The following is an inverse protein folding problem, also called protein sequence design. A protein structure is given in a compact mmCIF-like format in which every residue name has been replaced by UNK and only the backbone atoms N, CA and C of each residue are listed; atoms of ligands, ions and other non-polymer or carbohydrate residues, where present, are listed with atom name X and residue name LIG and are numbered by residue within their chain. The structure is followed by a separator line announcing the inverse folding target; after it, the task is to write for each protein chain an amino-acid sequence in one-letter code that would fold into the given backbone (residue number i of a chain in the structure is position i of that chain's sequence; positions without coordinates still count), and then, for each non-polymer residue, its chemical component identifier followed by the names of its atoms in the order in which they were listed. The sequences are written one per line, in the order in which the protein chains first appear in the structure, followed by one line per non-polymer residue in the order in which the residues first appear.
data_IF_166517643841
#
_entry.id   IF_166517643841
#
_cell.length_a   1.000
_cell.length_b   1.000
_cell.length_c   1.000
_cell.angle_alpha   90.00
_cell.angle_beta   90.00
_cell.angle_gamma   90.00
#
_symmetry.space_group_name_H-M   'P 1'
#
loop_
_entity.id
_entity.type
_entity.pdbx_description
1 polymer ?
#
# COMPACT_ATOMS: atom_id res chain seq x y z
N UNK A 1 29.30 -3.52 7.73
CA UNK A 1 28.85 -3.57 6.52
C UNK A 1 28.78 -5.37 6.89
N UNK A 2 27.38 -6.04 6.91
CA UNK A 2 27.10 -7.49 6.86
C UNK A 2 25.98 -7.96 5.79
N UNK A 3 26.34 -7.79 4.33
CA UNK A 3 25.84 -8.21 3.48
C UNK A 3 25.08 -9.24 3.63
N UNK A 4 25.52 -10.35 4.01
CA UNK A 4 25.26 -11.77 4.70
C UNK A 4 24.46 -11.57 5.64
N UNK A 5 24.04 -10.97 6.90
CA UNK A 5 23.18 -10.59 7.47
C UNK A 5 22.58 -10.37 7.11
N UNK A 6 22.22 -8.94 6.36
CA UNK A 6 20.94 -8.64 5.43
C UNK A 6 20.51 -9.28 4.70
N UNK A 7 20.81 -10.75 4.02
CA UNK A 7 20.72 -11.17 2.88
C UNK A 7 19.54 -12.41 3.91
N UNK A 8 20.75 -12.99 4.74
CA UNK A 8 19.89 -13.70 5.75
C UNK A 8 18.36 -13.36 6.69
N UNK A 9 18.44 -12.12 6.89
CA UNK A 9 17.07 -11.97 7.48
C UNK A 9 16.31 -11.33 6.14
N UNK A 10 16.53 -11.27 5.34
CA UNK A 10 15.25 -11.08 4.12
C UNK A 10 14.63 -12.77 3.58
N UNK A 11 15.79 -13.58 3.70
CA UNK A 11 15.43 -14.38 2.94
C UNK A 11 15.20 -16.26 3.73
N UNK A 12 14.58 -17.11 3.48
CA UNK A 12 14.10 -18.05 4.39
C UNK A 12 13.90 -19.53 3.53
N UNK A 13 14.58 -20.62 3.79
CA UNK A 13 14.29 -21.66 3.56
C UNK A 13 13.54 -22.41 3.67
N UNK A 14 12.38 -23.19 2.53
CA UNK A 14 11.09 -24.14 2.50
C UNK A 14 11.60 -25.08 3.62
N UNK A 15 12.86 -25.77 3.74
CA UNK A 15 13.36 -26.72 5.07
C UNK A 15 13.35 -26.23 6.06
N UNK A 16 13.06 -24.77 6.27
CA UNK A 16 13.34 -24.07 7.61
C UNK A 16 11.45 -24.07 8.26
N UNK A 17 10.60 -24.45 7.34
CA UNK A 17 9.33 -24.70 7.52
C UNK A 17 9.11 -26.23 7.94
N UNK A 18 9.83 -27.13 7.04
CA UNK A 18 9.63 -28.56 7.23
C UNK A 18 10.59 -29.30 8.45
N UNK A 19 11.16 -28.49 9.12
CA UNK A 19 11.86 -28.58 10.35
C UNK A 19 10.90 -27.73 11.56
N UNK A 20 9.62 -27.33 11.13
CA UNK A 20 9.12 -27.03 12.58
C UNK A 20 9.06 -25.35 13.12
N UNK A 21 9.87 -24.50 12.22
CA UNK A 21 10.87 -23.00 12.31
C UNK A 21 9.50 -22.23 11.97
N UNK A 22 8.21 -22.49 11.60
CA UNK A 22 7.10 -21.70 11.10
C UNK A 22 6.49 -20.99 11.99
N UNK A 23 6.81 -20.91 13.42
CA UNK A 23 6.21 -19.84 14.77
C UNK A 23 7.31 -19.19 14.62
N UNK A 24 8.67 -19.04 14.16
CA UNK A 24 9.55 -18.59 14.35
C UNK A 24 9.70 -17.38 13.12
N UNK A 25 9.71 -18.35 12.26
CA UNK A 25 9.63 -17.29 10.69
C UNK A 25 8.50 -16.32 10.81
N UNK A 26 6.82 -16.52 10.97
CA UNK A 26 5.97 -16.26 11.37
C UNK A 26 6.51 -14.58 12.06
N UNK A 27 7.03 -14.67 13.06
CA UNK A 27 7.33 -13.98 14.54
C UNK A 27 8.76 -12.63 14.05
N UNK A 28 9.33 -13.57 13.00
CA UNK A 28 10.27 -12.45 12.48
C UNK A 28 9.65 -11.61 11.48
N UNK A 29 9.10 -12.50 10.57
CA UNK A 29 8.20 -11.55 9.55
C UNK A 29 7.15 -10.43 10.07
N UNK A 30 6.77 -10.79 11.00
CA UNK A 30 5.86 -9.64 11.67
C UNK A 30 6.71 -8.31 12.14
N UNK A 31 7.63 -8.80 12.62
CA UNK A 31 8.85 -7.40 13.25
C UNK A 31 9.64 -7.02 12.24
N UNK A 32 9.71 -7.78 10.93
CA UNK A 32 10.73 -6.88 9.90
C UNK A 32 10.22 -7.01 8.02
N UNK A 33 8.99 -7.09 8.55
CA UNK A 33 7.75 -7.12 7.74
C UNK A 33 7.89 -8.06 6.30
N UNK A 34 8.77 -8.40 5.36
CA UNK A 34 8.67 -9.56 4.91
C UNK A 34 9.84 -10.30 4.23
N UNK A 35 9.70 -11.49 4.01
CA UNK A 35 11.01 -12.58 3.51
C UNK A 35 10.88 -13.10 2.26
N UNK A 36 11.71 -13.49 1.60
CA UNK A 36 11.45 -13.98 0.39
C UNK A 36 11.75 -15.78 0.59
N UNK A 37 11.14 -16.90 0.58
CA UNK A 37 11.03 -17.99 0.90
C UNK A 37 11.79 -19.00 -0.13
N UNK A 38 13.11 -19.33 -0.31
CA UNK A 38 13.78 -20.06 -1.06
C UNK A 38 13.15 -21.20 -1.29
N UNK A 39 13.49 -22.48 -2.37
CA UNK A 39 13.15 -23.56 -2.78
C UNK A 39 14.17 -23.97 -3.22
N UNK A 40 15.29 -24.77 -3.27
CA UNK A 40 16.59 -25.35 -4.02
C UNK A 40 17.11 -24.26 -4.56
N UNK A 41 17.20 -23.54 -3.24
CA UNK A 41 18.12 -21.67 -3.64
C UNK A 41 17.38 -20.86 -5.12
N UNK A 42 16.54 -21.33 -5.48
CA UNK A 42 15.73 -19.94 -5.98
C UNK A 42 13.99 -19.64 -5.05
N UNK A 43 13.89 -18.72 -5.39
CA UNK A 43 12.66 -17.50 -5.09
C UNK A 43 11.86 -18.50 -5.31
N UNK A 44 10.51 -18.71 -4.66
CA UNK A 44 9.24 -19.25 -5.30
C UNK A 44 8.01 -18.20 -4.87
N UNK A 45 8.45 -18.02 -3.23
CA UNK A 45 7.20 -16.51 -2.90
C UNK A 45 7.76 -16.07 -1.79
N UNK A 46 7.23 -14.76 -1.37
CA UNK A 46 7.41 -13.93 -0.68
C UNK A 46 6.57 -13.97 0.76
N UNK A 47 6.53 -13.86 1.99
CA UNK A 47 5.87 -14.12 3.16
C UNK A 47 6.20 -12.21 3.32
N UNK A 48 4.92 -11.58 3.58
CA UNK A 48 4.59 -10.05 3.67
C UNK A 48 4.01 -10.63 5.41
N UNK A 49 3.89 -9.66 6.10
CA UNK A 49 3.13 -9.29 6.65
C UNK A 49 1.91 -8.37 7.19
N UNK A 50 0.65 -8.83 7.44
CA UNK A 50 -0.32 -8.12 7.01
C UNK A 50 -0.27 -6.62 6.96
N UNK A 51 0.68 -6.35 8.16
CA UNK A 51 0.66 -4.63 8.28
C UNK A 51 1.67 -3.90 7.12
N UNK A 52 2.26 -4.96 6.48
CA UNK A 52 3.66 -4.41 5.09
C UNK A 52 2.67 -4.63 4.02
N UNK A 53 1.97 -5.49 4.03
CA UNK A 53 0.61 -5.90 2.75
C UNK A 53 -0.17 -4.88 2.74
N UNK A 54 -0.98 -4.35 3.69
CA UNK A 54 -1.85 -3.30 3.43
C UNK A 54 -1.07 -1.57 3.40
N UNK A 55 0.01 -1.95 4.43
CA UNK A 55 0.79 -0.09 3.42
C UNK A 55 1.07 -0.40 2.31
N UNK A 56 1.69 -1.84 1.71
CA UNK A 56 2.20 -1.79 0.54
C UNK A 56 1.07 -1.69 -0.64
N UNK A 57 -0.22 -1.36 -0.05
CA UNK A 57 -1.77 -1.36 -1.22
C UNK A 57 -2.26 0.18 -1.26
N UNK A 58 -2.18 0.55 0.13
CA UNK A 58 -2.49 2.20 0.27
C UNK A 58 -1.27 2.91 -0.34
N UNK A 59 0.24 2.83 -0.61
CA UNK A 59 1.55 3.47 -1.19
C UNK A 59 0.96 3.37 -2.80
N UNK A 60 0.28 2.26 -2.81
CA UNK A 60 0.12 1.76 -4.50
C UNK A 60 -1.09 2.65 -5.05
N UNK A 61 -2.50 2.65 -4.22
CA UNK A 61 -3.04 3.80 -4.25
C UNK A 61 -3.27 5.24 -4.35
N UNK A 62 -2.28 6.02 -3.32
CA UNK A 62 -1.61 6.68 -3.32
C UNK A 62 -1.05 7.14 -5.39
N UNK A 63 -0.24 6.52 -5.23
CA UNK A 63 0.63 6.49 -6.52
C UNK A 63 -0.18 6.71 -7.59
N UNK A 64 -1.32 5.83 -7.72
CA UNK A 64 -2.39 5.88 -8.73
C UNK A 64 -3.06 7.10 -8.83
N UNK A 65 -3.61 7.96 -7.88
CA UNK A 65 -4.08 8.53 -7.60
C UNK A 65 -3.58 10.35 -8.09
N UNK A 66 -2.16 10.00 -7.79
CA UNK A 66 -1.60 11.29 -8.06
C UNK A 66 -1.14 10.77 -9.81
N UNK A 67 -1.19 9.96 -10.43
CA UNK A 67 -0.48 9.90 -11.93
C UNK A 67 -2.18 10.01 -12.40
N UNK A 68 -3.10 9.73 -11.59
CA UNK A 68 -4.19 10.56 -12.38
C UNK A 68 -4.83 12.12 -12.08
N UNK A 69 -3.82 12.63 -11.30
CA UNK A 69 -4.01 13.96 -11.18
C UNK A 69 -3.17 14.49 -11.93
N UNK A 70 -2.02 13.99 -12.02
CA UNK A 70 -1.16 14.71 -13.11
C UNK A 70 -1.26 14.82 -14.46
N UNK A 71 -2.32 13.25 -14.65
CA UNK A 71 -2.56 13.36 -16.02
C UNK A 71 -3.84 14.18 -16.23
N UNK A 72 -4.66 14.58 -15.32
CA UNK A 72 -6.35 15.86 -15.64
C UNK A 72 -5.16 16.88 -15.74
N UNK A 73 -3.78 17.39 -15.23
CA UNK A 73 -3.24 18.37 -14.79
C UNK A 73 -2.69 19.01 -15.88
N UNK A 74 -1.95 17.88 -16.68
CA UNK A 74 -1.57 18.33 -17.97
C UNK A 74 -2.08 18.12 -18.95
N UNK A 75 -3.61 18.04 -19.03
CA UNK A 75 -4.51 17.50 -19.77
C UNK A 75 -5.61 18.90 -19.97
N UNK A 76 -5.20 19.66 -18.67
CA UNK A 76 -6.48 20.26 -18.34
C UNK A 76 -6.53 21.90 -19.67
N UNK A 77 -7.61 21.86 -20.10
CA UNK A 77 -8.14 23.59 -20.27
C UNK A 77 -8.94 24.07 -19.35
N UNK A 78 -8.64 25.83 -19.24
CA UNK A 78 -9.67 26.35 -18.03
C UNK A 78 -11.17 26.44 -18.86
N UNK A 79 -10.98 25.84 -20.22
CA UNK A 79 -12.35 25.91 -20.39
C UNK A 79 -13.63 24.52 -19.89
N UNK A 80 -12.85 23.51 -19.46
CA UNK A 80 -13.29 22.03 -18.77
C UNK A 80 -14.22 22.64 -17.65
N UNK A 81 -13.54 23.54 -16.80
CA UNK A 81 -13.51 24.08 -15.16
C UNK A 81 -14.75 24.74 -15.22
N UNK A 82 -15.68 23.82 -13.91
CA UNK A 82 -17.02 24.57 -13.21
C UNK A 82 -16.32 25.37 -12.41
N UNK A 83 -17.39 25.91 -12.11
CA UNK A 83 -17.75 27.16 -10.78
C UNK A 83 -17.98 25.66 -9.71
N UNK A 84 -17.76 26.25 -8.55
CA UNK A 84 -18.92 25.83 -6.97
C UNK A 84 -20.09 25.44 -7.43
N UNK A 85 -20.74 26.97 -7.89
CA UNK A 85 -21.86 27.29 -7.79
C UNK A 85 -22.65 26.25 -9.08
N UNK A 86 -21.97 25.76 -9.99
CA UNK A 86 -22.46 25.16 -11.52
C UNK A 86 -22.29 23.31 -11.05
N UNK A 87 -21.32 22.91 -10.12
CA UNK A 87 -21.47 21.72 -9.46
C UNK A 87 -22.31 21.53 -8.67
N UNK A 88 -22.58 22.10 -7.57
CA UNK A 88 -23.84 22.47 -6.45
C UNK A 88 -24.96 22.11 -7.53
N UNK A 89 -25.70 22.99 -8.11
CA UNK A 89 -26.51 22.81 -9.39
C UNK A 89 -26.73 21.54 -9.77
N UNK A 90 -25.69 21.41 -10.55
CA UNK A 90 -25.70 20.03 -10.77
C UNK A 90 -25.62 19.06 -10.54
N UNK A 91 -25.38 18.70 -9.04
CA UNK A 91 -25.49 17.58 -8.64
C UNK A 91 -26.80 17.80 -7.35
N UNK A 92 -27.48 18.92 -7.26
CA UNK A 92 -28.41 18.96 -6.34
C UNK A 92 -27.86 19.12 -4.69
N UNK A 93 -26.62 19.33 -4.54
CA UNK A 93 -25.97 19.20 -3.27
C UNK A 93 -26.08 21.05 -3.21
N UNK A 94 -26.02 21.00 -1.53
CA UNK A 94 -25.58 22.32 -1.01
C UNK A 94 -24.28 22.66 0.18
N UNK A 95 -23.17 22.80 -0.12
CA UNK A 95 -21.66 22.30 0.54
C UNK A 95 -21.49 22.91 1.71
N UNK A 96 -22.38 24.28 1.49
CA UNK A 96 -23.07 24.92 2.94
C UNK A 96 -23.09 23.88 4.30
N UNK A 97 -24.33 23.04 3.52
CA UNK A 97 -25.06 22.19 4.27
C UNK A 97 -24.13 20.71 4.90
N UNK A 98 -23.10 20.53 4.17
CA UNK A 98 -22.56 19.30 4.24
C UNK A 98 -21.65 19.06 5.51
N UNK A 99 -21.60 18.56 6.51
CA UNK A 99 -20.67 18.56 7.61
C UNK A 99 -19.70 17.89 7.40
N UNK A 100 -18.67 18.56 8.14
CA UNK A 100 -17.27 18.15 8.15
C UNK A 100 -17.46 16.19 8.43
N UNK A 101 -16.60 15.70 8.09
CA UNK A 101 -16.56 14.23 8.71
C UNK A 101 -15.34 14.57 9.64
N UNK A 102 -16.04 13.83 10.64
CA UNK A 102 -15.65 13.12 12.25
C UNK A 102 -14.23 12.78 12.21
N UNK A 103 -13.12 13.20 12.60
CA UNK A 103 -11.76 12.69 12.44
C UNK A 103 -11.43 10.95 12.88
N UNK A 104 -12.72 10.69 13.10
CA UNK A 104 -12.80 8.66 13.26
C UNK A 104 -13.38 8.23 12.66
N UNK A 105 -14.31 9.35 11.12
CA UNK A 105 -14.55 8.53 9.96
C UNK A 105 -13.78 8.91 8.74
N UNK A 106 -12.47 9.62 8.92
CA UNK A 106 -11.49 9.59 7.91
C UNK A 106 -10.48 8.46 8.49
N UNK A 107 -10.78 7.07 7.67
CA UNK A 107 -9.61 5.81 7.33
C UNK A 107 -8.45 6.39 7.02
#
# INVERSE_FOLDING_TARGET
MNFVKELSNKTVSISEFNRGLAGRIFGDVKVNGSKVVLKNNTPECILVSPDEYTKLIDELEDARDLMLANTRMSSMDKSDLISQDEFEEAFHINLNEVSPLDEDEIE
#
